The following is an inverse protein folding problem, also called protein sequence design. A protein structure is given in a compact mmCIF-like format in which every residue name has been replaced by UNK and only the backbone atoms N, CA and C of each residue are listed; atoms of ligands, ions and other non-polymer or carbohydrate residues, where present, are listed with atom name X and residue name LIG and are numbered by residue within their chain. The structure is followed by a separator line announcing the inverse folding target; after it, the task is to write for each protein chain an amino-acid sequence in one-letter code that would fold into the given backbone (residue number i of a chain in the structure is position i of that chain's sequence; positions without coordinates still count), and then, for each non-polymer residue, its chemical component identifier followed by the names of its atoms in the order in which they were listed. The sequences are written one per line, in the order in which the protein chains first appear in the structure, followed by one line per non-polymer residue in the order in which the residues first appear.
data_IF_308479905627
#
_entry.id   IF_308479905627
#
_cell.length_a   1.000
_cell.length_b   1.000
_cell.length_c   1.000
_cell.angle_alpha   90.00
_cell.angle_beta   90.00
_cell.angle_gamma   90.00
#
_symmetry.space_group_name_H-M   'P 1'
#
loop_
_entity.id
_entity.type
_entity.pdbx_description
1 polymer ?
#
# COMPACT_ATOMS: atom_id res chain seq x y z
N UNK A 1 24.45 33.18 -20.29
CA UNK A 1 24.41 33.82 -19.11
C UNK A 1 23.43 33.32 -18.03
N UNK A 2 23.30 33.19 -16.94
CA UNK A 2 24.19 32.38 -15.60
C UNK A 2 23.21 31.11 -14.67
N UNK A 3 24.28 30.42 -14.73
CA UNK A 3 23.64 28.88 -13.90
C UNK A 3 23.86 29.66 -12.45
N UNK A 4 23.23 29.29 -11.47
CA UNK A 4 23.32 29.31 -10.06
C UNK A 4 22.82 28.12 -9.20
N UNK A 5 24.43 27.83 -8.53
CA UNK A 5 24.61 26.54 -8.25
C UNK A 5 24.35 26.87 -6.68
N UNK A 6 23.71 26.06 -6.46
CA UNK A 6 23.83 26.28 -4.68
C UNK A 6 24.45 24.69 -4.04
N UNK A 7 25.12 25.44 -3.37
CA UNK A 7 26.06 24.64 -2.69
C UNK A 7 25.50 24.49 -1.34
N UNK A 8 24.92 22.84 -0.42
CA UNK A 8 24.57 22.46 0.27
C UNK A 8 26.23 22.62 1.36
N UNK A 9 26.17 23.56 2.65
CA UNK A 9 27.29 23.45 3.60
C UNK A 9 27.17 22.05 4.35
N UNK A 10 27.76 21.41 4.76
CA UNK A 10 27.74 20.57 5.83
C UNK A 10 28.25 21.35 7.40
N UNK A 11 27.88 21.80 8.30
CA UNK A 11 29.11 22.04 9.40
C UNK A 11 29.33 21.18 10.47
N UNK A 12 30.17 20.88 10.71
CA UNK A 12 30.81 20.17 11.67
C UNK A 12 30.76 20.63 13.10
N UNK A 13 30.42 20.98 13.89
CA UNK A 13 30.63 21.86 15.36
C UNK A 13 31.25 20.12 16.36
N UNK A 14 32.91 20.36 16.23
CA UNK A 14 33.07 19.89 17.88
C UNK A 14 33.08 20.63 18.99
N UNK A 15 32.41 20.07 20.15
CA UNK A 15 32.48 20.52 21.55
C UNK A 15 34.21 20.49 21.91
N UNK A 16 34.49 21.84 22.37
CA UNK A 16 35.04 21.44 23.28
C UNK A 16 34.70 21.42 24.85
N UNK A 17 35.00 21.22 25.53
CA UNK A 17 35.01 20.98 27.27
C UNK A 17 35.99 21.85 27.70
N UNK A 18 35.95 22.65 28.88
CA UNK A 18 37.00 23.24 29.25
C UNK A 18 36.04 23.52 31.05
N UNK A 19 36.71 22.79 32.05
CA UNK A 19 36.29 22.65 33.53
C UNK A 19 37.03 23.92 33.67
N UNK A 20 36.47 24.68 34.80
CA UNK A 20 37.13 25.34 35.74
C UNK A 20 36.03 25.47 37.62
N UNK A 21 36.93 24.75 38.28
CA UNK A 21 36.77 25.00 39.72
C UNK A 21 37.07 26.24 40.31
N UNK A 22 35.86 26.62 41.59
CA UNK A 22 36.62 27.68 42.45
C UNK A 22 35.52 28.57 43.41
N UNK A 23 35.09 28.26 44.08
CA UNK A 23 35.52 28.18 45.67
C UNK A 23 34.99 29.07 46.07
N UNK A 24 34.56 29.55 47.45
CA UNK A 24 34.86 30.60 48.19
C UNK A 24 33.11 31.08 49.16
N UNK A 25 33.31 30.76 50.31
CA UNK A 25 31.94 31.12 50.80
C UNK A 25 31.51 32.44 51.71
N UNK A 26 30.43 32.52 52.21
CA UNK A 26 30.26 33.65 53.19
C UNK A 26 28.78 33.68 53.40
N UNK A 27 28.42 33.06 55.05
CA UNK A 27 27.66 33.25 55.97
C UNK A 27 26.94 34.37 56.25
N UNK A 28 25.58 34.58 56.18
CA UNK A 28 24.53 35.06 57.30
C UNK A 28 23.23 35.69 56.93
N UNK A 29 22.45 35.44 57.71
CA UNK A 29 21.27 35.44 58.16
C UNK A 29 20.65 36.54 57.75
N UNK A 30 19.01 35.81 57.96
CA UNK A 30 17.81 36.77 58.57
C UNK A 30 16.73 37.74 57.63
N UNK A 31 15.72 37.61 57.57
CA UNK A 31 14.74 38.36 57.32
C UNK A 31 13.65 37.53 56.76
N UNK A 32 12.35 37.55 57.54
CA UNK A 32 10.87 37.10 57.36
C UNK A 32 11.02 38.24 56.80
N UNK A 33 9.59 38.14 55.40
CA UNK A 33 8.02 39.01 55.48
C UNK A 33 7.81 37.89 54.04
N UNK A 34 6.81 37.53 54.80
CA UNK A 34 5.42 36.62 53.89
C UNK A 34 4.90 37.74 52.90
N UNK A 35 5.09 37.26 51.50
CA UNK A 35 4.64 37.83 50.41
C UNK A 35 4.43 36.35 49.38
N UNK A 36 3.09 36.00 49.34
CA UNK A 36 3.04 35.12 48.60
C UNK A 36 2.25 35.42 46.86
N UNK A 37 3.48 35.26 46.25
CA UNK A 37 3.54 36.01 44.73
C UNK A 37 3.53 34.55 44.53
N UNK A 38 1.91 33.79 43.81
CA UNK A 38 2.01 32.86 42.75
C UNK A 38 2.68 33.55 41.74
N UNK A 39 3.40 32.01 41.66
CA UNK A 39 4.35 32.00 40.56
C UNK A 39 3.40 31.49 39.62
N UNK A 40 2.86 31.94 38.76
CA UNK A 40 2.16 31.98 37.51
C UNK A 40 3.92 31.52 36.78
N UNK A 41 4.22 30.27 36.25
CA UNK A 41 4.46 29.67 36.09
C UNK A 41 3.96 29.06 34.36
N UNK A 42 3.60 30.20 33.19
CA UNK A 42 2.95 30.08 32.41
C UNK A 42 3.61 29.01 31.76
N UNK A 43 2.94 27.94 31.62
CA UNK A 43 3.63 26.65 30.71
C UNK A 43 3.36 27.17 29.44
N UNK A 44 4.58 27.66 28.61
CA UNK A 44 4.31 28.13 27.44
C UNK A 44 4.45 26.47 27.12
N UNK A 45 2.84 26.10 26.73
CA UNK A 45 2.01 24.92 26.17
C UNK A 45 2.86 24.91 24.71
N UNK A 46 3.89 23.75 24.50
CA UNK A 46 4.12 23.71 23.54
C UNK A 46 3.45 23.55 22.13
N UNK A 47 3.66 23.04 20.81
CA UNK A 47 3.17 22.63 20.20
C UNK A 47 2.84 21.01 20.52
N UNK A 48 1.73 20.62 20.47
CA UNK A 48 1.64 19.02 20.75
C UNK A 48 0.36 18.46 19.67
N UNK A 49 0.83 17.06 19.24
CA UNK A 49 -0.04 16.06 18.76
C UNK A 49 -1.29 15.71 19.80
N UNK A 50 -2.53 15.93 19.22
CA UNK A 50 -3.80 15.60 20.08
C UNK A 50 -4.36 14.30 19.65
N UNK A 51 -4.11 14.47 17.86
CA UNK A 51 -4.96 12.93 17.55
C UNK A 51 -3.96 12.87 16.18
N UNK A 52 -3.70 11.62 16.30
CA UNK A 52 -3.68 10.17 17.00
C UNK A 52 -3.42 9.92 18.34
N UNK A 53 -4.38 9.69 19.00
CA UNK A 53 -3.78 9.34 20.61
C UNK A 53 -2.40 8.83 20.57
N UNK A 54 -1.74 8.93 21.94
CA UNK A 54 -0.47 8.29 21.92
C UNK A 54 -1.23 6.30 22.05
N UNK A 55 -0.08 5.48 21.23
CA UNK A 55 -0.57 3.80 21.37
C UNK A 55 -1.69 3.39 19.78
N UNK A 56 -2.63 4.88 19.82
CA UNK A 56 -3.87 4.27 18.99
C UNK A 56 -4.09 3.47 17.90
N UNK A 57 -4.79 2.71 18.04
CA UNK A 57 -4.85 1.61 16.34
C UNK A 57 -6.04 2.64 15.51
N UNK A 58 -5.30 2.94 14.40
CA UNK A 58 -6.21 3.31 13.46
C UNK A 58 -6.66 2.76 12.50
N UNK A 59 -8.03 2.67 11.93
CA UNK A 59 -7.99 2.17 10.18
C UNK A 59 -7.65 2.92 9.11
N UNK A 60 -7.13 2.42 8.14
CA UNK A 60 -7.22 3.07 6.46
C UNK A 60 -8.23 2.11 5.87
N UNK A 61 -8.92 1.39 6.07
CA UNK A 61 -10.11 0.77 5.29
C UNK A 61 -11.67 1.52 6.29
N UNK A 62 -12.45 1.96 4.82
CA UNK A 62 -13.78 2.45 5.43
C UNK A 62 -14.77 1.35 5.86
N UNK A 63 -15.51 1.60 6.36
CA UNK A 63 -16.39 0.62 7.88
C UNK A 63 -16.96 -0.58 6.57
N UNK A 64 -17.56 -0.35 5.44
CA UNK A 64 -17.87 -1.25 4.30
C UNK A 64 -16.68 -2.53 4.73
N UNK A 65 -15.43 -1.92 4.19
CA UNK A 65 -14.27 -3.40 3.71
C UNK A 65 -14.17 -3.40 5.35
N UNK A 66 -14.29 -2.79 6.27
CA UNK A 66 -13.97 -3.39 7.72
C UNK A 66 -14.46 -4.65 8.17
N UNK A 67 -16.42 -4.30 7.93
CA UNK A 67 -17.06 -5.43 7.76
C UNK A 67 -17.39 -6.11 6.91
N UNK A 68 -16.43 -6.57 5.61
CA UNK A 68 -16.05 -7.24 4.38
C UNK A 68 -15.00 -8.27 4.95
N UNK A 69 -13.91 -7.82 5.76
CA UNK A 69 -12.53 -8.24 5.98
C UNK A 69 -12.73 -8.95 7.24
N UNK A 70 -13.64 -8.38 8.26
CA UNK A 70 -13.81 -9.13 9.67
C UNK A 70 -14.68 -10.77 9.64
N UNK A 71 -13.90 -11.55 10.06
CA UNK A 71 -14.26 -12.55 9.86
C UNK A 71 -14.57 -13.24 8.75
N UNK A 72 -14.43 -13.15 7.47
CA UNK A 72 -13.83 -13.47 6.23
C UNK A 72 -14.18 -14.63 5.93
N UNK A 73 -15.13 -14.88 5.11
CA UNK A 73 -15.07 -16.23 4.60
C UNK A 73 -15.36 -15.93 2.86
N UNK A 74 -15.07 -16.51 2.09
CA UNK A 74 -15.30 -16.67 0.74
C UNK A 74 -16.99 -17.10 0.53
N UNK A 75 -17.17 -15.36 -0.48
CA UNK A 75 -18.27 -15.76 -0.93
C UNK A 75 -18.77 -14.08 0.11
N UNK A 76 -18.69 -13.54 1.43
CA UNK A 76 -18.55 -12.80 2.01
C UNK A 76 -19.46 -11.03 1.54
N UNK A 77 -18.79 -10.78 0.23
CA UNK A 77 -18.48 -9.43 -0.46
C UNK A 77 -19.57 -9.67 -1.04
N UNK A 78 -20.58 -10.73 -1.79
CA UNK A 78 -21.31 -10.52 -2.56
C UNK A 78 -22.52 -10.41 -1.46
N UNK A 79 -22.43 -10.01 -0.48
CA UNK A 79 -23.86 -9.84 0.52
C UNK A 79 -23.81 -7.91 0.34
N UNK A 80 -22.53 -7.29 0.21
CA UNK A 80 -22.74 -5.90 0.15
C UNK A 80 -22.40 -5.40 -1.37
N UNK A 81 -22.60 -6.37 -2.20
CA UNK A 81 -22.87 -5.54 -3.85
C UNK A 81 -24.24 -4.65 -3.83
N UNK A 82 -23.75 -3.34 -4.33
CA UNK A 82 -24.95 -2.59 -4.03
C UNK A 82 -24.56 -1.61 -5.82
N UNK A 83 -25.07 -1.99 -7.06
CA UNK A 83 -24.83 -0.97 -8.31
C UNK A 83 -25.17 0.72 -7.88
N UNK A 84 -26.00 0.55 -7.48
CA UNK A 84 -26.52 2.15 -7.09
C UNK A 84 -25.73 3.16 -6.56
N UNK A 85 -24.33 2.39 -5.64
CA UNK A 85 -23.30 3.23 -4.77
C UNK A 85 -22.01 3.41 -5.25
N UNK A 86 -22.10 3.16 -6.56
CA UNK A 86 -21.46 3.45 -7.18
C UNK A 86 -19.31 2.89 -6.40
N UNK A 87 -18.58 3.61 -6.86
CA UNK A 87 -17.20 3.02 -5.91
C UNK A 87 -17.32 2.97 -4.58
N UNK A 88 -17.70 2.06 -3.93
CA UNK A 88 -17.41 2.36 -2.41
C UNK A 88 -16.23 1.60 -1.52
N UNK A 89 -15.45 1.32 -2.74
CA UNK A 89 -13.84 0.82 -2.42
C UNK A 89 -12.81 2.08 -2.48
N UNK A 90 -12.50 2.84 -1.16
CA UNK A 90 -11.69 3.94 -1.29
C UNK A 90 -11.04 3.63 0.17
N UNK A 91 -9.71 4.33 0.01
CA UNK A 91 -8.97 4.32 1.65
C UNK A 91 -9.65 5.31 2.53
N UNK A 92 -9.73 5.30 3.61
CA UNK A 92 -10.01 6.21 5.02
C UNK A 92 -8.51 7.14 4.80
N UNK A 93 -8.56 8.59 5.48
CA UNK A 93 -7.43 9.04 5.87
C UNK A 93 -7.66 9.11 7.70
N UNK A 94 -6.17 9.14 7.86
CA UNK A 94 -5.94 9.62 9.33
C UNK A 94 -5.99 10.75 9.74
N UNK A 95 -6.81 11.11 10.40
CA UNK A 95 -6.74 12.46 10.97
C UNK A 95 -6.03 12.74 12.43
N UNK A 96 -4.93 13.98 11.84
CA UNK A 96 -4.36 14.62 13.00
C UNK A 96 -4.93 15.96 13.14
N UNK A 97 -4.79 16.39 14.25
CA UNK A 97 -5.05 17.58 14.99
C UNK A 97 -3.72 17.75 15.85
N UNK A 98 -3.31 18.90 16.35
CA UNK A 98 -2.31 19.39 17.25
C UNK A 98 -3.16 20.46 18.18
N UNK A 99 -2.24 20.47 19.10
CA UNK A 99 -2.46 22.39 19.72
C UNK A 99 -1.37 23.63 19.06
N UNK A 100 -1.09 24.36 19.93
CA UNK A 100 -0.52 25.31 19.42
C UNK A 100 -1.41 26.73 18.59
N UNK A 101 -0.50 27.82 18.24
CA UNK A 101 -1.12 28.87 18.38
C UNK A 101 -1.67 28.95 15.72
N UNK A 102 -1.39 29.67 15.58
CA UNK A 102 -1.02 30.28 14.37
C UNK A 102 0.29 30.16 13.76
N UNK A 103 0.73 29.76 12.64
CA UNK A 103 1.73 29.57 12.11
C UNK A 103 2.60 28.15 11.00
N UNK A 104 2.73 28.01 10.76
CA UNK A 104 3.68 27.24 9.89
C UNK A 104 4.30 26.19 10.48
N UNK A 105 3.34 24.91 10.42
CA UNK A 105 4.21 23.71 11.21
C UNK A 105 3.74 22.59 10.13
N UNK A 106 4.48 21.37 9.76
CA UNK A 106 4.65 20.42 9.33
C UNK A 106 4.67 19.25 10.16
N UNK A 107 3.88 18.58 9.75
CA UNK A 107 3.48 16.93 10.44
C UNK A 107 5.22 16.20 9.88
N UNK A 108 5.49 15.05 10.40
CA UNK A 108 6.81 14.16 9.81
C UNK A 108 6.01 13.02 10.83
N UNK A 109 6.04 11.99 9.75
CA UNK A 109 5.33 10.98 10.11
C UNK A 109 6.92 10.08 9.59
N UNK A 110 6.95 8.86 10.27
CA UNK A 110 8.45 8.03 9.84
C UNK A 110 7.79 6.21 10.33
N UNK A 111 8.49 5.64 9.88
CA UNK A 111 8.31 4.25 10.33
C UNK A 111 9.57 4.06 11.47
N UNK A 112 10.14 4.62 11.65
CA UNK A 112 11.76 4.69 12.15
C UNK A 112 11.44 5.38 13.56
N UNK A 113 10.98 5.08 14.70
CA UNK A 113 11.31 5.57 16.08
C UNK A 113 12.31 6.78 16.47
N UNK A 114 12.99 7.01 15.62
CA UNK A 114 14.29 7.79 15.80
C UNK A 114 13.89 9.13 14.86
N UNK A 115 12.68 9.28 14.09
CA UNK A 115 11.88 9.88 13.11
C UNK A 115 13.22 9.68 11.92
N UNK A 116 14.12 9.26 11.47
CA UNK A 116 14.57 9.00 10.18
C UNK A 116 13.95 8.53 9.04
N UNK A 117 14.07 9.23 8.08
CA UNK A 117 13.26 9.00 6.68
C UNK A 117 11.96 9.57 7.32
N UNK A 118 11.96 10.52 7.94
CA UNK A 118 10.36 11.03 8.25
C UNK A 118 9.42 11.91 6.56
N UNK A 119 8.62 11.38 6.43
CA UNK A 119 7.38 12.02 5.30
C UNK A 119 7.00 13.19 6.01
N UNK A 120 7.24 14.33 5.46
CA UNK A 120 6.61 15.47 5.72
C UNK A 120 5.53 15.93 4.78
N UNK A 121 4.48 16.41 5.60
CA UNK A 121 2.98 16.87 5.29
C UNK A 121 2.52 18.63 5.72
N UNK A 122 1.87 19.01 5.27
CA UNK A 122 1.13 20.44 5.78
C UNK A 122 0.65 20.41 6.68
N UNK A 123 1.05 21.14 7.50
CA UNK A 123 0.06 20.60 8.96
C UNK A 123 -0.17 22.81 9.16
N UNK A 124 -0.25 23.52 8.70
CA UNK A 124 -0.50 25.00 8.59
C UNK A 124 -1.74 25.14 9.10
N UNK A 125 -3.06 24.41 8.89
CA UNK A 125 -4.63 24.22 9.68
C UNK A 125 -3.59 23.55 11.21
N UNK A 126 -4.78 23.76 12.10
CA UNK A 126 -4.74 23.06 13.18
C UNK A 126 -5.09 21.24 13.61
N UNK A 127 -6.01 20.97 11.83
CA UNK A 127 -5.99 19.50 11.48
C UNK A 127 -5.54 18.94 10.08
N UNK A 128 -4.86 18.24 9.52
CA UNK A 128 -4.65 17.49 8.49
C UNK A 128 -5.22 16.14 8.53
N UNK A 129 -5.30 15.64 7.28
CA UNK A 129 -5.96 14.42 7.00
C UNK A 129 -4.54 13.88 5.84
N UNK A 130 -4.18 12.47 6.18
CA UNK A 130 -2.92 11.76 5.49
C UNK A 130 -3.95 10.30 5.07
N UNK A 131 -3.63 10.40 3.78
CA UNK A 131 -4.28 9.03 2.97
C UNK A 131 -3.32 7.71 2.52
N UNK A 132 -2.14 8.31 2.44
CA UNK A 132 -1.20 7.59 1.80
C UNK A 132 0.03 6.48 3.02
N UNK A 133 -0.59 6.14 4.44
CA UNK A 133 0.25 5.59 4.61
C UNK A 133 -0.27 3.68 4.37
N UNK A 134 0.76 3.10 5.42
CA UNK A 134 0.34 1.48 5.08
C UNK A 134 -0.32 1.17 5.95
N UNK A 135 -1.00 -0.17 5.59
CA UNK A 135 -1.80 -1.02 6.62
C UNK A 135 -1.06 -1.61 7.64
N UNK A 136 -1.43 -1.94 8.43
CA UNK A 136 -0.81 -2.87 9.56
C UNK A 136 0.71 -2.43 10.02
N UNK A 137 0.26 -1.63 9.99
CA UNK A 137 2.19 -0.62 10.16
C UNK A 137 2.10 0.34 11.13
N UNK A 138 3.55 0.31 12.14
CA UNK A 138 3.76 0.98 13.06
C UNK A 138 4.42 2.50 12.99
N UNK A 139 3.92 3.41 13.46
CA UNK A 139 4.12 4.72 12.75
C UNK A 139 4.30 5.68 14.20
N UNK A 140 5.58 6.72 14.00
CA UNK A 140 5.72 7.63 14.76
C UNK A 140 5.14 8.62 14.00
N UNK A 141 4.96 10.14 14.84
CA UNK A 141 4.84 11.43 14.24
C UNK A 141 5.37 12.44 15.30
N UNK A 142 6.07 13.93 14.89
CA UNK A 142 5.69 14.64 15.26
C UNK A 142 5.73 16.01 14.99
N UNK A 143 5.19 17.16 15.22
CA UNK A 143 5.04 18.17 14.81
C UNK A 143 6.24 19.27 14.60
N UNK A 144 6.56 19.77 13.93
CA UNK A 144 7.50 20.90 13.93
C UNK A 144 6.84 22.21 13.32
N UNK A 145 7.28 23.19 14.04
CA UNK A 145 6.83 24.61 13.85
C UNK A 145 8.55 25.41 12.78
N UNK A 146 7.69 25.62 11.85
CA UNK A 146 8.93 25.53 10.24
C UNK A 146 9.71 27.06 10.31
N UNK A 147 8.90 28.13 11.39
CA UNK A 147 9.68 29.09 11.66
C UNK A 147 10.66 29.06 13.16
N UNK A 148 10.21 28.70 13.98
CA UNK A 148 11.17 28.28 15.41
C UNK A 148 11.64 27.44 15.50
N UNK A 149 11.78 26.09 14.79
CA UNK A 149 12.27 24.87 14.96
C UNK A 149 11.68 24.48 15.96
N UNK A 150 10.80 24.87 16.88
CA UNK A 150 10.43 23.89 18.07
C UNK A 150 9.69 22.68 17.45
N UNK A 151 9.74 21.58 18.14
CA UNK A 151 9.00 20.65 17.68
C UNK A 151 8.38 19.57 19.00
N UNK A 152 7.49 18.83 18.32
CA UNK A 152 6.77 18.00 19.65
C UNK A 152 7.47 16.81 20.53
N UNK A 153 6.45 16.62 21.54
CA UNK A 153 7.28 15.07 21.80
C UNK A 153 6.75 13.86 20.42
N UNK A 154 7.26 12.72 20.13
CA UNK A 154 7.34 12.07 18.90
C UNK A 154 6.24 10.96 19.92
N UNK A 155 4.70 11.04 18.72
CA UNK A 155 3.79 9.78 19.33
C UNK A 155 3.72 8.46 18.32
N UNK A 156 3.74 7.66 18.90
CA UNK A 156 3.39 6.23 18.47
C UNK A 156 2.10 5.63 17.93
N UNK A 157 1.43 5.55 16.81
CA UNK A 157 0.01 4.69 16.30
C UNK A 157 0.28 3.91 15.76
N UNK A 158 -0.59 2.72 15.36
CA UNK A 158 -0.26 1.68 14.30
C UNK A 158 -1.32 1.90 13.52
N UNK A 159 -1.52 1.61 12.13
CA UNK A 159 -2.86 1.18 11.43
C UNK A 159 -2.91 -0.23 11.51
N UNK A 160 -4.37 -0.44 11.43
CA UNK A 160 -4.88 -1.95 10.97
C UNK A 160 -4.40 -3.03 10.09
N UNK A 161 -4.23 -3.58 10.02
CA UNK A 161 -4.18 -4.81 9.21
C UNK A 161 -5.54 -4.69 8.45
N UNK A 162 -5.28 -4.48 7.48
CA UNK A 162 -5.97 -5.19 6.06
C UNK A 162 -5.57 -4.94 4.19
N UNK A 163 -6.50 -5.24 3.19
CA UNK A 163 -6.37 -4.67 1.96
C UNK A 163 -5.89 -2.85 1.87
N UNK A 164 -5.27 -2.64 1.60
CA UNK A 164 -4.74 -1.03 0.98
C UNK A 164 -5.37 -0.72 -0.17
N UNK A 165 -6.77 0.09 0.08
CA UNK A 165 -7.11 0.42 -1.10
C UNK A 165 -6.63 1.96 -1.42
N UNK A 166 -6.60 2.11 -2.84
CA UNK A 166 -6.03 3.61 -2.95
C UNK A 166 -7.04 4.23 -3.58
N UNK A 167 -7.61 5.71 -4.06
CA UNK A 167 -8.38 6.89 -4.55
C UNK A 167 -7.29 6.81 -6.11
N UNK A 168 -7.85 6.81 -7.23
CA UNK A 168 -7.21 7.11 -8.22
C UNK A 168 -8.13 8.04 -9.12
N UNK A 169 -7.99 9.32 -9.55
CA UNK A 169 -9.17 10.07 -9.87
C UNK A 169 -8.70 9.26 -11.80
N UNK A 170 -9.89 8.87 -11.85
CA UNK A 170 -10.26 8.74 -13.68
C UNK A 170 -10.35 7.19 -13.84
N UNK A 171 -9.38 6.08 -12.84
CA UNK A 171 -10.11 4.86 -12.69
C UNK A 171 -10.51 4.07 -11.37
N UNK A 172 -10.98 2.73 -11.23
CA UNK A 172 -11.29 2.09 -10.34
C UNK A 172 -11.04 1.14 -9.85
N UNK A 173 -11.56 0.48 -9.02
CA UNK A 173 -10.95 -0.71 -8.18
C UNK A 173 -9.23 -1.35 -7.93
N UNK A 174 -9.25 0.23 -7.17
CA UNK A 174 -7.43 0.47 -7.40
C UNK A 174 -7.15 0.13 -6.17
N UNK A 175 -6.02 -0.44 -5.55
CA UNK A 175 -5.28 -1.15 -4.34
C UNK A 175 -3.89 -1.66 -4.79
N UNK A 176 -3.05 -1.34 -3.69
CA UNK A 176 -1.84 -2.26 -3.18
C UNK A 176 -2.25 -3.60 -3.44
N UNK A 177 -1.44 -4.81 -3.44
CA UNK A 177 -1.29 -6.05 -3.46
C UNK A 177 -0.55 -6.40 -2.32
N UNK A 178 0.16 -5.15 -1.73
CA UNK A 178 0.98 -5.59 -0.15
C UNK A 178 0.27 -6.15 0.72
N UNK A 179 0.77 -5.87 1.84
CA UNK A 179 -0.23 -6.26 3.45
C UNK A 179 -0.46 -7.30 3.63
N UNK A 180 -0.43 -8.71 2.62
CA UNK A 180 -0.84 -9.94 3.01
C UNK A 180 0.20 -10.19 3.79
N UNK A 181 -0.06 -11.36 4.81
CA UNK A 181 1.24 -11.98 5.57
C UNK A 181 1.00 -13.35 4.19
N UNK A 182 2.01 -14.23 4.36
CA UNK A 182 2.35 -15.45 3.72
C UNK A 182 2.72 -16.67 5.06
N UNK A 183 2.37 -17.54 4.22
CA UNK A 183 2.37 -18.83 4.89
C UNK A 183 3.59 -19.09 6.03
N UNK A 184 4.63 -18.31 5.21
CA UNK A 184 6.03 -18.56 6.29
C UNK A 184 6.30 -17.42 6.92
N UNK A 185 5.16 -16.77 7.61
CA UNK A 185 5.42 -15.40 8.84
C UNK A 185 6.00 -14.25 8.03
N UNK A 186 5.92 -13.63 6.94
CA UNK A 186 6.66 -12.84 6.11
C UNK A 186 5.17 -11.98 5.60
N UNK A 187 5.38 -10.50 5.71
CA UNK A 187 4.47 -9.84 4.59
C UNK A 187 5.55 -9.19 3.56
N UNK A 188 3.60 -9.34 2.48
CA UNK A 188 4.15 -9.19 1.29
C UNK A 188 4.38 -7.21 1.30
N UNK A 189 5.54 -6.91 1.06
CA UNK A 189 5.86 -5.05 1.06
C UNK A 189 4.79 -4.28 0.15
N UNK A 190 4.59 -3.56 0.85
CA UNK A 190 2.83 -2.39 0.68
C UNK A 190 4.03 -1.24 -0.79
N UNK A 191 3.42 -0.74 -1.23
CA UNK A 191 3.89 0.43 -2.06
C UNK A 191 5.06 0.00 -3.11
N UNK A 192 4.59 -1.16 -3.43
CA UNK A 192 5.48 -2.03 -4.62
C UNK A 192 4.71 -2.08 -5.99
N UNK A 193 3.81 -2.78 -5.63
CA UNK A 193 2.70 -3.19 -6.89
C UNK A 193 1.08 -2.85 -6.39
N UNK A 194 0.35 -1.90 -7.91
CA UNK A 194 -0.63 -1.52 -7.29
C UNK A 194 -1.45 -2.28 -8.70
N UNK A 195 -2.61 -2.79 -8.24
CA UNK A 195 -3.58 -2.87 -8.87
C UNK A 195 -4.96 -2.39 -9.38
N UNK A 196 -5.59 -2.19 -10.56
CA UNK A 196 -7.12 -1.59 -10.89
C UNK A 196 -7.24 -1.61 -11.97
N UNK A 197 -8.33 -1.15 -12.50
CA UNK A 197 -9.10 -0.89 -13.82
C UNK A 197 -8.26 -0.23 -14.78
N UNK A 198 -8.67 0.08 -15.84
CA UNK A 198 -7.61 0.99 -17.20
C UNK A 198 -7.84 2.44 -16.79
N UNK A 199 -6.80 2.84 -17.07
CA UNK A 199 -5.97 4.60 -16.27
C UNK A 199 -6.05 4.75 -17.63
N UNK A 200 -6.53 4.67 -18.47
CA UNK A 200 -7.17 5.66 -20.27
C UNK A 200 -7.65 6.96 -19.74
N UNK A 201 -8.22 7.10 -18.75
CA UNK A 201 -8.97 8.32 -18.50
C UNK A 201 -8.52 9.30 -17.00
N UNK A 202 -7.55 9.09 -16.97
CA UNK A 202 -6.80 9.74 -15.76
C UNK A 202 -7.30 11.32 -15.31
N UNK A 203 -7.84 11.40 -14.50
CA UNK A 203 -7.67 13.37 -14.53
C UNK A 203 -6.45 13.20 -13.83
N UNK A 204 -5.89 14.57 -13.66
CA UNK A 204 -5.16 15.42 -13.34
C UNK A 204 -4.41 14.87 -12.11
N UNK A 205 -5.50 15.25 -11.05
CA UNK A 205 -4.99 14.30 -9.86
C UNK A 205 -4.81 12.79 -10.00
N UNK A 206 -5.51 12.35 -10.55
CA UNK A 206 -5.38 11.04 -11.43
C UNK A 206 -3.32 10.34 -11.96
N UNK A 207 -3.48 11.53 -12.30
CA UNK A 207 -2.00 11.36 -13.34
C UNK A 207 -0.47 12.16 -11.99
N UNK A 208 -1.37 12.65 -11.13
CA UNK A 208 -0.39 13.51 -10.06
C UNK A 208 0.11 12.26 -8.90
N UNK A 209 -0.99 11.21 -9.17
CA UNK A 209 -0.71 10.13 -8.60
C UNK A 209 0.28 8.93 -8.54
N UNK A 210 0.28 8.66 -10.08
CA UNK A 210 1.12 8.19 -10.63
C UNK A 210 2.16 8.52 -10.07
N UNK A 211 2.60 9.92 -10.31
CA UNK A 211 4.26 10.61 -10.11
C UNK A 211 4.39 10.43 -9.07
N UNK A 212 3.31 10.84 -7.50
CA UNK A 212 3.55 10.66 -5.81
C UNK A 212 4.51 9.30 -6.00
N UNK A 213 3.43 8.55 -6.93
CA UNK A 213 3.78 6.78 -6.03
C UNK A 213 4.88 6.73 -6.93
N UNK A 214 5.66 7.58 -7.98
CA UNK A 214 6.70 7.11 -8.46
C UNK A 214 6.54 5.49 -9.93
N UNK A 215 5.32 5.29 -10.35
CA UNK A 215 5.06 4.04 -10.86
C UNK A 215 5.71 4.22 -12.51
N UNK A 216 6.65 3.57 -11.89
CA UNK A 216 7.44 2.92 -13.18
C UNK A 216 7.09 1.88 -14.24
N UNK A 217 6.22 1.11 -14.13
CA UNK A 217 5.86 0.36 -15.05
C UNK A 217 4.38 0.23 -15.27
N UNK A 218 3.31 0.32 -16.55
CA UNK A 218 2.07 -0.40 -15.94
C UNK A 218 1.90 -1.75 -17.29
N UNK A 219 1.59 -2.17 -16.74
CA UNK A 219 0.88 -3.67 -17.07
C UNK A 219 -0.47 -3.96 -17.63
N UNK A 220 -0.46 -3.80 -19.09
CA UNK A 220 -1.72 -3.84 -19.76
C UNK A 220 -1.88 -5.16 -20.21
N UNK A 221 -3.29 -5.61 -19.35
CA UNK A 221 -3.78 -6.98 -19.65
C UNK A 221 -4.72 -7.28 -21.07
N UNK A 222 -5.05 -5.95 -20.90
CA UNK A 222 -5.75 -6.06 -22.29
C UNK A 222 -5.42 -6.38 -23.62
N UNK A 223 -6.23 -7.31 -24.17
CA UNK A 223 -6.16 -7.81 -25.94
C UNK A 223 -6.13 -6.33 -26.86
N UNK A 224 -4.75 -6.52 -27.89
CA UNK A 224 -4.63 -5.78 -28.90
C UNK A 224 -5.82 -5.75 -29.56
N UNK A 225 -6.81 -4.24 -30.41
CA UNK A 225 -5.96 -2.87 -30.26
C UNK A 225 -6.36 -2.41 -28.92
N UNK A 226 -7.16 -2.75 -28.08
CA UNK A 226 -7.53 -2.08 -26.80
C UNK A 226 -6.72 -1.53 -25.87
N UNK A 227 -5.18 -2.20 -26.04
CA UNK A 227 -4.03 -1.09 -25.35
C UNK A 227 -3.89 0.04 -25.65
N UNK A 228 -3.68 0.81 -24.79
CA UNK A 228 -3.37 2.37 -24.65
C UNK A 228 -2.14 2.92 -24.11
N UNK A 229 -1.53 3.48 -24.13
CA UNK A 229 0.03 4.02 -23.62
C UNK A 229 -0.16 4.88 -23.58
N UNK A 230 -1.23 5.56 -22.59
CA UNK A 230 -1.85 7.00 -22.15
C UNK A 230 -0.66 7.56 -21.82
N UNK A 231 0.03 6.87 -20.54
CA UNK A 231 1.29 7.54 -19.59
C UNK A 231 2.42 7.35 -19.94
N UNK A 232 3.03 7.13 -21.36
CA UNK A 232 3.83 7.72 -21.87
C UNK A 232 4.70 8.26 -21.46
N UNK A 233 4.04 9.73 -21.84
CA UNK A 233 4.86 10.78 -21.42
C UNK A 233 5.40 10.86 -20.21
N UNK A 234 5.10 10.28 -19.07
CA UNK A 234 4.92 10.64 -17.82
C UNK A 234 6.49 9.67 -17.53
N UNK A 235 7.37 9.42 -19.19
CA UNK A 235 8.10 8.33 -18.92
C UNK A 235 8.08 7.14 -17.77
N UNK A 236 6.60 6.22 -18.13
CA UNK A 236 6.42 5.25 -17.37
C UNK A 236 6.33 4.27 -18.49
N UNK A 237 7.19 2.83 -18.24
CA UNK A 237 7.35 1.98 -19.39
C UNK A 237 6.20 0.87 -19.67
N UNK A 238 6.01 0.72 -20.79
CA UNK A 238 4.96 -0.25 -20.87
C UNK A 238 5.31 -1.81 -21.59
N UNK A 239 6.06 -2.85 -20.69
CA UNK A 239 6.17 -3.89 -21.41
C UNK A 239 5.58 -4.87 -22.83
N UNK A 240 6.32 -5.08 -23.48
CA UNK A 240 5.20 -6.11 -24.61
C UNK A 240 4.64 -6.86 -24.04
N UNK A 241 3.20 -7.29 -24.29
CA UNK A 241 2.84 -8.84 -24.27
C UNK A 241 2.01 -9.22 -25.07
N UNK A 242 1.94 -10.27 -25.29
CA UNK A 242 1.46 -11.45 -26.74
C UNK A 242 0.05 -10.51 -27.04
N UNK A 243 -0.55 -10.54 -28.17
CA UNK A 243 -1.03 -9.65 -28.75
C UNK A 243 -2.99 -9.95 -27.66
N UNK A 244 -3.00 -11.27 -27.63
CA UNK A 244 -4.25 -11.71 -26.83
C UNK A 244 -3.66 -11.29 -24.98
N UNK A 245 -3.00 -11.01 -24.95
CA UNK A 245 -2.52 -10.70 -23.34
C UNK A 245 -2.81 -12.08 -22.15
N UNK A 246 -3.27 -11.79 -21.28
CA UNK A 246 -3.78 -12.39 -20.35
C UNK A 246 -5.61 -12.80 -20.72
N UNK A 247 -5.94 -12.88 -21.57
CA UNK A 247 -7.56 -12.28 -21.51
C UNK A 247 -8.15 -13.59 -21.32
N UNK A 248 -8.17 -14.15 -19.96
CA UNK A 248 -9.16 -15.22 -19.71
C UNK A 248 -10.00 -14.29 -18.91
N UNK A 249 -11.34 -14.54 -19.71
CA UNK A 249 -12.76 -13.70 -18.76
C UNK A 249 -13.20 -14.91 -17.97
N UNK A 250 -13.53 -14.66 -16.79
CA UNK A 250 -14.54 -15.15 -15.78
C UNK A 250 -13.86 -16.63 -15.34
N UNK A 251 -13.04 -17.63 -15.43
CA UNK A 251 -12.08 -18.44 -15.11
C UNK A 251 -10.90 -18.26 -15.08
N UNK A 252 -10.26 -18.03 -14.52
CA UNK A 252 -8.81 -17.81 -14.00
C UNK A 252 -8.06 -19.15 -14.95
N UNK A 253 -8.60 -20.00 -14.41
CA UNK A 253 -8.08 -21.19 -14.70
C UNK A 253 -8.01 -21.59 -16.16
N UNK A 254 -9.06 -20.45 -17.31
CA UNK A 254 -8.27 -20.63 -18.73
C UNK A 254 -6.54 -20.30 -18.90
N UNK A 255 -6.33 -19.24 -17.74
CA UNK A 255 -5.18 -18.71 -18.51
C UNK A 255 -4.12 -19.68 -17.68
N UNK A 256 -4.60 -20.84 -17.35
CA UNK A 256 -3.54 -21.89 -17.20
C UNK A 256 -3.76 -22.77 -18.29
N UNK A 257 -4.91 -23.57 -18.85
CA UNK A 257 -5.29 -24.56 -19.80
C UNK A 257 -5.52 -23.85 -21.27
N UNK A 258 -5.55 -22.80 -21.56
CA UNK A 258 -5.12 -22.19 -22.84
C UNK A 258 -3.81 -21.63 -23.33
N UNK A 259 -3.20 -22.12 -23.95
CA UNK A 259 -1.44 -21.55 -24.60
C UNK A 259 -1.34 -20.28 -24.74
N UNK A 260 -2.46 -19.75 -25.78
CA UNK A 260 -1.89 -18.02 -25.79
C UNK A 260 -2.43 -17.25 -24.59
N UNK A 261 -3.44 -17.88 -23.72
CA UNK A 261 -3.53 -16.73 -22.47
C UNK A 261 -2.47 -17.18 -21.35
N UNK A 262 -2.23 -18.63 -21.57
CA UNK A 262 -1.09 -18.58 -20.45
C UNK A 262 0.49 -17.98 -20.79
N UNK A 263 0.78 -17.82 -22.45
CA UNK A 263 2.14 -16.91 -22.70
C UNK A 263 2.07 -15.94 -22.35
N UNK A 264 0.66 -14.88 -22.28
CA UNK A 264 0.47 -13.56 -21.54
C UNK A 264 0.67 -13.19 -20.03
N UNK A 265 0.04 -14.65 -19.17
CA UNK A 265 0.19 -14.51 -18.28
C UNK A 265 1.42 -14.87 -18.08
N UNK A 266 2.56 -15.94 -18.29
CA UNK A 266 4.30 -15.95 -17.55
C UNK A 266 4.96 -14.69 -18.65
N UNK A 267 4.81 -14.48 -19.65
CA UNK A 267 5.07 -13.00 -19.74
C UNK A 267 5.27 -12.21 -18.84
N UNK A 268 3.58 -11.36 -18.46
CA UNK A 268 3.24 -10.60 -17.38
C UNK A 268 4.18 -10.97 -15.92
N UNK A 269 4.26 -11.97 -15.45
CA UNK A 269 5.09 -12.70 -14.57
C UNK A 269 6.36 -12.30 -14.66
N UNK A 270 7.40 -12.51 -15.63
CA UNK A 270 8.28 -12.13 -15.75
C UNK A 270 8.79 -10.67 -15.47
N UNK A 271 7.62 -9.86 -15.64
CA UNK A 271 8.22 -8.23 -15.69
C UNK A 271 8.44 -7.66 -14.26
N UNK A 272 7.34 -8.71 -12.99
CA UNK A 272 7.91 -8.61 -11.65
C UNK A 272 9.84 -9.04 -10.99
N UNK A 273 10.12 -9.93 -11.80
CA UNK A 273 11.39 -10.06 -11.76
C UNK A 273 12.66 -9.45 -11.79
N UNK A 274 12.29 -8.27 -12.27
CA UNK A 274 13.19 -7.23 -12.69
C UNK A 274 12.69 -5.49 -11.27
N UNK A 275 13.62 -5.51 -10.81
CA UNK A 275 13.65 -4.43 -9.35
C UNK A 275 13.33 -3.17 -10.44
N UNK A 276 14.00 -3.11 -11.50
CA UNK A 276 14.04 -1.96 -12.01
C UNK A 276 12.58 -1.51 -12.63
N UNK A 277 11.47 -2.26 -12.93
CA UNK A 277 10.49 -2.33 -12.69
C UNK A 277 9.46 -1.64 -11.88
N UNK A 278 9.63 -1.72 -10.82
CA UNK A 278 8.52 -1.37 -9.66
C UNK A 278 9.11 0.56 -9.06
N UNK A 279 7.80 1.38 -8.75
CA UNK A 279 6.39 0.42 -8.40
C UNK A 279 5.89 0.03 -9.55
N UNK A 280 5.04 -1.25 -9.80
CA UNK A 280 4.15 -1.33 -11.07
C UNK A 280 2.75 -1.33 -10.84
N UNK A 281 2.02 -0.78 -11.54
CA UNK A 281 0.54 -1.11 -11.50
C UNK A 281 0.34 -2.04 -13.16
N UNK A 282 -0.77 -2.81 -12.64
CA UNK A 282 -1.09 -3.49 -13.57
C UNK A 282 -2.56 -3.42 -13.44
N UNK A 283 -3.30 -3.61 -14.48
CA UNK A 283 -4.74 -3.67 -14.78
C UNK A 283 -5.10 -3.99 -16.29
N UNK A 284 -6.47 -4.54 -16.24
CA UNK A 284 -7.14 -4.87 -17.39
C UNK A 284 -8.04 -3.82 -17.54
N UNK A 285 -9.95 -4.05 -18.12
CA UNK A 285 -11.00 -3.19 -18.50
C UNK A 285 -11.15 -2.47 -17.06
N UNK A 286 -11.82 -3.21 -16.38
CA UNK A 286 -12.30 -3.54 -15.02
C UNK A 286 -11.40 -3.42 -13.68
N UNK A 287 -10.31 -4.28 -13.96
CA UNK A 287 -9.35 -4.53 -12.89
C UNK A 287 -9.51 -5.75 -11.68
N UNK A 288 -10.76 -6.35 -12.68
CA UNK A 288 -11.37 -7.43 -11.66
C UNK A 288 -10.72 -9.16 -12.03
N UNK A 289 -10.84 -9.50 -13.63
CA UNK A 289 -10.68 -10.92 -13.57
C UNK A 289 -9.26 -11.28 -13.66
N UNK A 290 -8.83 -10.40 -15.32
CA UNK A 290 -7.43 -10.96 -16.09
C UNK A 290 -6.32 -10.10 -15.07
N UNK A 291 -6.91 -9.39 -13.83
CA UNK A 291 -5.88 -8.17 -13.00
C UNK A 291 -5.69 -9.34 -11.78
N UNK A 292 -7.25 -10.03 -11.18
CA UNK A 292 -7.82 -10.90 -10.44
C UNK A 292 -6.49 -11.77 -10.35
N UNK A 293 -6.54 -12.75 -11.81
CA UNK A 293 -5.64 -14.12 -12.33
C UNK A 293 -4.44 -14.10 -11.89
N UNK A 294 -3.48 -12.27 -12.22
CA UNK A 294 -2.49 -11.77 -12.10
C UNK A 294 -1.95 -11.67 -10.68
N UNK A 295 -2.79 -11.34 -10.06
CA UNK A 295 -2.41 -10.94 -8.44
C UNK A 295 -2.33 -12.24 -7.90
N UNK A 296 -3.59 -13.37 -7.90
CA UNK A 296 -3.43 -14.77 -7.29
C UNK A 296 -2.05 -14.87 -7.58
N UNK A 297 -1.20 -15.33 -8.78
CA UNK A 297 -0.23 -15.76 -8.87
C UNK A 297 0.97 -15.42 -8.56
N UNK A 298 0.92 -13.90 -8.36
CA UNK A 298 2.16 -13.05 -8.29
C UNK A 298 1.98 -13.59 -6.38
N UNK A 299 0.78 -13.20 -5.35
CA UNK A 299 1.02 -13.25 -4.80
C UNK A 299 1.07 -14.95 -3.93
N UNK A 300 0.29 -15.35 -4.42
CA UNK A 300 0.13 -17.25 -4.17
C UNK A 300 1.92 -17.88 -4.26
N UNK A 301 2.33 -17.34 -5.32
CA UNK A 301 4.21 -17.61 -5.52
C UNK A 301 4.64 -17.32 -4.24
N UNK A 302 4.32 -16.25 -3.64
CA UNK A 302 5.26 -15.50 -2.66
C UNK A 302 4.53 -15.96 -0.88
N UNK A 303 3.61 -16.99 -1.44
CA UNK A 303 3.15 -17.76 -0.08
C UNK A 303 2.18 -17.00 0.18
N UNK A 304 0.82 -16.14 0.32
CA UNK A 304 0.25 -15.42 0.68
C UNK A 304 -0.93 -16.81 0.76
N UNK A 305 -1.57 -17.22 1.05
CA UNK A 305 -2.76 -17.98 1.20
C UNK A 305 -4.36 -18.38 0.38
N UNK A 306 -4.59 -19.02 0.16
CA UNK A 306 -6.12 -19.13 -0.85
C UNK A 306 -7.23 -17.94 -0.48
N UNK A 307 -7.29 -17.99 0.88
CA UNK A 307 -8.47 -17.56 1.61
C UNK A 307 -8.25 -16.09 0.95
N UNK A 308 -7.06 -15.29 1.44
CA UNK A 308 -6.31 -14.08 1.65
C UNK A 308 -6.46 -13.42 -0.18
N UNK A 309 -6.01 -14.49 -1.12
CA UNK A 309 -6.10 -14.30 -2.50
C UNK A 309 -7.33 -14.39 -3.04
N UNK A 310 -8.41 -15.11 -2.47
CA UNK A 310 -10.29 -15.34 -2.61
C UNK A 310 -11.03 -13.28 -1.90
N UNK A 311 -10.14 -13.26 -0.92
CA UNK A 311 -10.40 -12.21 -0.35
C UNK A 311 -10.07 -10.52 -1.37
N UNK A 312 -9.00 -11.01 -1.85
CA UNK A 312 -7.91 -9.77 -3.05
C UNK A 312 -9.17 -9.93 -4.04
N UNK A 313 -9.52 -10.81 -4.54
CA UNK A 313 -9.92 -11.18 -5.81
C UNK A 313 -11.41 -10.15 -5.77
N UNK A 314 -12.18 -10.89 -4.50
CA UNK A 314 -13.69 -10.41 -4.40
C UNK A 314 -14.04 -9.12 -3.63
N UNK A 315 -12.97 -8.62 -3.42
CA UNK A 315 -13.02 -7.06 -3.15
C UNK A 315 -13.31 -6.13 -4.60
N UNK A 316 -13.21 -6.45 -5.81
CA UNK A 316 -13.23 -6.39 -6.88
C UNK A 316 -14.44 -5.84 -6.76
N UNK A 317 -15.78 -6.56 -6.63
CA UNK A 317 -17.05 -6.49 -6.48
C UNK A 317 -17.87 -5.31 -5.57
N UNK A 318 -17.11 -4.42 -4.90
CA UNK A 318 -17.31 -3.45 -4.33
C UNK A 318 -16.68 -2.42 -4.61
N UNK A 319 -16.07 -2.69 -6.10
CA UNK A 319 -15.24 -1.38 -6.84
C UNK A 319 -17.35 -1.10 -8.18
N UNK A 320 -17.29 0.41 -8.47
CA UNK A 320 -18.15 0.65 -9.12
C UNK A 320 -18.26 -0.24 -10.70
N UNK A 321 -17.52 -0.26 -11.33
CA UNK A 321 -17.34 -1.68 -12.57
C UNK A 321 -16.73 -2.78 -11.91
N UNK A 322 -16.91 -3.16 -10.90
CA UNK A 322 -16.69 -4.91 -10.87
C UNK A 322 -17.96 -5.38 -10.12
N UNK A 323 -19.37 -4.71 -10.10
CA UNK A 323 -20.09 -5.07 -9.82
C UNK A 323 -21.22 -4.78 -11.13
N UNK A 324 -20.83 -4.37 -12.51
CA UNK A 324 -21.28 -4.76 -13.35
C UNK A 324 -22.31 -5.56 -13.73
N UNK A 325 -21.60 -6.76 -13.84
CA UNK A 325 -22.60 -7.78 -14.21
C UNK A 325 -23.15 -8.75 -12.86
N UNK A 326 -23.64 -8.07 -11.87
CA UNK A 326 -24.27 -8.85 -11.61
C UNK A 326 -26.17 -7.90 -11.35
N UNK A 327 -26.80 -8.53 -12.13
CA UNK A 327 -28.50 -8.19 -12.13
C UNK A 327 -29.35 -8.95 -10.76
N UNK A 328 -29.66 -8.55 -10.21
CA UNK A 328 -30.36 -8.90 -8.96
C UNK A 328 -31.15 -10.46 -8.99
N UNK A 329 -31.55 -10.62 -10.27
CA UNK A 329 -32.12 -11.65 -10.34
C UNK A 329 -31.23 -13.40 -10.50
N UNK A 330 -30.15 -12.63 -10.18
CA UNK A 330 -28.94 -13.81 -10.83
C UNK A 330 -27.59 -13.90 -9.89
N UNK A 331 -27.65 -13.23 -8.79
CA UNK A 331 -26.47 -12.65 -7.38
C UNK A 331 -26.30 -14.19 -7.34
N UNK A 332 -26.99 -15.52 -7.21
CA UNK A 332 -26.71 -16.96 -6.51
C UNK A 332 -26.18 -17.45 -7.76
N UNK A 333 -26.46 -17.82 -9.05
CA UNK A 333 -25.57 -18.18 -10.09
C UNK A 333 -24.40 -17.21 -10.77
N UNK A 334 -24.36 -16.04 -9.78
CA UNK A 334 -22.93 -15.42 -10.61
C UNK A 334 -22.05 -15.56 -9.04
N UNK A 335 -22.35 -15.54 -7.92
CA UNK A 335 -21.73 -16.27 -6.52
C UNK A 335 -21.15 -17.50 -7.04
N UNK A 336 -21.99 -18.40 -7.53
CA UNK A 336 -21.09 -19.77 -7.77
C UNK A 336 -19.81 -19.56 -8.94
N UNK A 337 -20.79 -18.89 -10.19
CA UNK A 337 -19.56 -18.51 -11.48
C UNK A 337 -18.05 -18.06 -11.24
N UNK A 338 -18.14 -16.87 -9.80
CA UNK A 338 -17.17 -15.95 -9.53
C UNK A 338 -16.37 -16.91 -8.14
N UNK A 339 -16.84 -17.26 -7.49
CA UNK A 339 -15.98 -18.43 -6.35
C UNK A 339 -15.19 -19.76 -7.17
N UNK A 340 -16.53 -19.60 -7.85
CA UNK A 340 -15.53 -21.16 -8.97
C UNK A 340 -14.65 -20.31 -9.75
N UNK A 341 -14.08 -19.49 -9.65
CA UNK A 341 -12.86 -18.17 -10.56
C UNK A 341 -11.95 -18.81 -9.60
N UNK A 342 -12.09 -18.46 -8.21
CA UNK A 342 -10.56 -18.32 -7.64
C UNK A 342 -10.33 -20.01 -7.06
N UNK A 343 -11.63 -21.36 -7.17
CA UNK A 343 -11.76 -21.91 -6.88
C UNK A 343 -10.76 -22.95 -7.99
N UNK A 344 -11.32 -22.33 -9.16
CA UNK A 344 -10.75 -23.05 -10.66
C UNK A 344 -9.09 -22.65 -10.42
N UNK A 345 -8.30 -21.79 -10.17
CA UNK A 345 -6.82 -21.45 -9.78
C UNK A 345 -6.56 -22.26 -8.79
N UNK A 346 -6.96 -22.53 -7.61
CA UNK A 346 -6.30 -23.03 -6.37
C UNK A 346 -6.50 -24.34 -6.76
N UNK A 347 -7.51 -25.15 -7.37
CA UNK A 347 -7.78 -26.59 -7.75
C UNK A 347 -6.46 -27.05 -8.96
N UNK A 348 -6.26 -26.10 -9.95
CA UNK A 348 -5.58 -26.16 -10.92
C UNK A 348 -3.81 -26.31 -10.39
N UNK A 349 -3.72 -25.30 -9.70
CA UNK A 349 -2.68 -25.37 -9.13
C UNK A 349 -1.78 -26.14 -8.21
N UNK A 350 -2.91 -26.64 -6.93
CA UNK A 350 -2.82 -27.94 -6.42
C UNK A 350 -2.75 -28.98 -7.27
N UNK A 351 -3.14 -29.23 -8.24
CA UNK A 351 -2.94 -30.25 -9.57
C UNK A 351 -1.02 -30.60 -9.60
N UNK A 352 -0.67 -29.05 -9.51
CA UNK A 352 0.64 -29.28 -9.74
C UNK A 352 1.85 -29.82 -8.59
N UNK A 353 1.03 -28.47 -7.40
CA UNK A 353 1.86 -29.01 -5.74
C UNK A 353 1.93 -30.63 -6.02
N UNK A 354 0.67 -31.65 -6.20
CA UNK A 354 0.59 -32.82 -6.02
C UNK A 354 1.79 -33.18 -6.60
N UNK A 355 2.18 -33.15 -8.05
CA UNK A 355 3.00 -33.72 -8.81
C UNK A 355 4.46 -33.79 -8.72
N UNK A 356 4.52 -32.98 -7.51
CA UNK A 356 5.81 -32.39 -7.20
C UNK A 356 6.30 -33.91 -6.04
N UNK A 357 5.20 -34.50 -5.74
CA UNK A 357 5.41 -35.40 -4.63
C UNK A 357 6.38 -35.09 -3.30
N UNK A 358 5.87 -33.73 -3.01
CA UNK A 358 5.97 -33.40 -1.63
C UNK A 358 5.02 -34.16 -0.27
N UNK A 359 5.65 -34.30 0.68
CA UNK A 359 4.90 -34.33 1.66
C UNK A 359 3.57 -33.65 2.35
N UNK A 360 3.72 -32.55 1.79
CA UNK A 360 2.48 -31.39 2.44
C UNK A 360 2.69 -30.90 1.00
N UNK A 361 1.73 -30.67 0.12
CA UNK A 361 1.50 -30.32 -0.84
C UNK A 361 1.06 -28.50 -0.33
N UNK A 362 1.33 -27.49 -0.93
CA UNK A 362 1.15 -26.22 -0.87
C UNK A 362 0.32 -25.81 -2.07
N UNK A 363 -0.45 -24.85 -2.27
CA UNK A 363 -0.33 -23.75 -3.07
C UNK A 363 0.59 -23.02 -4.28
N UNK A 364 1.75 -22.41 -3.07
CA UNK A 364 2.76 -21.91 -3.17
C UNK A 364 3.86 -22.99 -3.98
N UNK A 365 4.24 -24.06 -3.76
CA UNK A 365 4.73 -25.09 -4.61
C UNK A 365 3.79 -25.14 -6.15
N UNK A 366 2.99 -25.65 -5.72
CA UNK A 366 1.86 -25.22 -7.31
C UNK A 366 1.82 -24.76 -8.15
N UNK A 367 1.69 -22.96 -7.77
CA UNK A 367 2.12 -22.05 -9.12
C UNK A 367 3.81 -21.93 -8.88
N UNK A 368 4.53 -21.76 -8.23
CA UNK A 368 5.97 -22.29 -8.96
C UNK A 368 6.19 -23.15 -9.59
N UNK A 369 5.82 -24.49 -9.59
CA UNK A 369 5.75 -25.51 -10.64
C UNK A 369 5.27 -25.34 -12.15
N UNK A 370 4.54 -24.61 -11.98
CA UNK A 370 3.59 -24.26 -12.80
C UNK A 370 4.23 -23.10 -13.70
N UNK A 371 5.21 -22.14 -13.04
CA UNK A 371 5.83 -21.13 -13.58
C UNK A 371 6.72 -21.78 -14.01
N UNK A 372 7.39 -22.84 -13.64
CA UNK A 372 8.84 -23.55 -13.84
C UNK A 372 8.87 -23.79 -15.30
N UNK A 373 7.46 -24.87 -14.97
CA UNK A 373 7.30 -25.50 -16.47
C UNK A 373 6.64 -24.75 -17.68
N UNK A 374 6.61 -23.74 -17.24
CA UNK A 374 6.31 -22.49 -18.31
C UNK A 374 7.48 -21.86 -18.84
N UNK A 375 8.08 -21.84 -18.20
CA UNK A 375 9.91 -20.87 -18.48
C UNK A 375 9.96 -19.66 -18.04
N UNK A 376 9.50 -19.32 -16.50
CA UNK A 376 10.23 -18.25 -15.68
C UNK A 376 11.65 -19.47 -15.23
N UNK A 377 12.19 -18.59 -14.66
CA UNK A 377 13.21 -19.74 -14.13
C UNK A 377 13.31 -19.40 -12.92
N UNK A 378 14.31 -20.31 -12.18
CA UNK A 378 14.70 -20.09 -10.79
C UNK A 378 14.91 -18.96 -10.02
N UNK A 379 15.74 -18.01 -10.96
CA UNK A 379 16.49 -16.75 -10.48
C UNK A 379 15.02 -15.92 -10.83
N UNK A 380 14.41 -15.89 -11.50
CA UNK A 380 13.59 -15.05 -11.56
C UNK A 380 12.35 -15.24 -10.56
N UNK A 381 11.86 -16.20 -9.73
CA UNK A 381 11.30 -16.74 -9.14
C UNK A 381 11.71 -16.15 -8.02
N UNK A 382 12.83 -16.38 -7.51
CA UNK A 382 14.16 -16.01 -6.31
C UNK A 382 13.75 -14.64 -6.38
N UNK A 383 14.26 -13.79 -7.32
CA UNK A 383 14.15 -12.57 -7.64
C UNK A 383 12.59 -11.77 -7.10
N UNK A 384 11.36 -12.05 -7.47
CA UNK A 384 10.39 -11.53 -7.17
C UNK A 384 9.91 -11.83 -6.19
N UNK A 385 10.15 -12.98 -5.13
CA UNK A 385 10.03 -13.27 -3.55
C UNK A 385 11.42 -12.01 -2.90
N UNK A 386 12.20 -12.26 -3.28
CA UNK A 386 13.18 -10.91 -2.62
C UNK A 386 12.59 -9.53 -2.74
N UNK A 387 12.41 -9.51 -3.80
CA UNK A 387 11.44 -7.93 -4.02
C UNK A 387 10.29 -8.04 -3.06
N UNK A 388 9.63 -8.82 -3.16
CA UNK A 388 8.06 -9.00 -2.53
C UNK A 388 7.71 -8.88 -1.18
N UNK A 389 8.86 -9.55 -0.67
CA UNK A 389 8.83 -9.85 0.71
C UNK A 389 9.95 -9.40 1.74
N UNK A 390 10.82 -9.59 0.75
CA UNK A 390 12.39 -9.46 1.53
C UNK A 390 12.98 -10.92 1.79
N UNK A 391 12.63 -11.63 1.67
CA UNK A 391 13.09 -13.21 1.33
C UNK A 391 14.16 -13.77 0.83
N UNK A 392 15.52 -14.43 1.41
CA UNK A 392 16.52 -14.48 1.18
C UNK A 392 17.39 -15.65 0.44
#
# INVERSE_FOLDING_TARGET
MGIRKILCFVSCACLLFLTACGGGGGNLSRGESDGNKGSEESMKKGVTIITPEENAEVSLMNELVENVVKDYEPGKTYDYINKSEGDRYFPESVKFSRSGGEGDYRLLISRNKDMTQAKEYDFSSSVTEVSDLFCGTEYYSSVVNAESGEESDVRRFTTKKGPRTVKIGGTSNTRDIGGYETADGLTVKQGLVFRGGNPDNLTDGGKEWFKKFGIKTIIDLREEPSRKRTLISLGINYPELPAKGCACYFHGDLSIRDNECRKGLITAVKVFADEKNYPIYFHCQIGRDRTGTLAYVINGLVGVEHQDLTLDYELSFLSEYGCLDFEQKDVESRKQNHYAATEGLYSNFMKYSISKKTEEPSLKDGIEEFLLRNGVTVEEIKSIREILTGAK
#
